data_IF_599875501099
#
_entry.id   IF_599875501099
#
_cell.length_a   1.000
_cell.length_b   1.000
_cell.length_c   1.000
_cell.angle_alpha   90.00
_cell.angle_beta   90.00
_cell.angle_gamma   90.00
#
_symmetry.space_group_name_H-M   'P 1'
#
loop_
_entity.id
_entity.type
_entity.pdbx_description
1 polymer ?
#
# COMPACT_ATOMS: atom_id res chain seq x y z
N UNK A 1 -17.24 -22.86 20.85
CA UNK A 1 -16.96 -22.62 22.27
C UNK A 1 -18.20 -21.83 23.11
N UNK A 2 -18.92 -22.50 24.55
CA UNK A 2 -19.55 -22.01 25.21
C UNK A 2 -19.00 -20.88 25.88
N UNK A 3 -19.56 -19.19 25.64
CA UNK A 3 -18.25 -18.63 27.03
C UNK A 3 -19.61 -18.49 28.03
N UNK A 4 -18.52 -18.93 29.37
CA UNK A 4 -19.44 -18.35 30.62
C UNK A 4 -18.33 -17.38 30.95
N UNK A 5 -18.73 -16.75 32.03
CA UNK A 5 -18.86 -15.67 33.17
C UNK A 5 -17.35 -14.39 32.23
N UNK A 6 -17.91 -14.26 31.71
CA UNK A 6 -17.52 -13.07 31.01
C UNK A 6 -18.80 -11.58 31.23
N UNK A 7 -17.81 -10.62 32.08
CA UNK A 7 -18.99 -9.45 32.43
C UNK A 7 -18.50 -8.53 31.26
N UNK A 8 -19.35 -7.82 30.99
CA UNK A 8 -19.10 -6.32 29.80
C UNK A 8 -19.94 -5.20 30.70
N UNK A 9 -18.77 -4.06 30.77
CA UNK A 9 -19.19 -2.46 31.21
C UNK A 9 -19.46 -2.01 29.96
N UNK A 10 -20.09 -1.11 29.94
CA UNK A 10 -19.93 0.27 28.86
C UNK A 10 -20.52 1.56 29.58
N UNK A 11 -20.26 2.56 29.11
CA UNK A 11 -20.67 4.11 29.28
C UNK A 11 -21.67 4.39 28.06
N UNK A 12 -22.69 5.05 28.37
CA UNK A 12 -23.80 5.78 27.64
C UNK A 12 -22.76 6.76 26.59
N UNK A 13 -23.26 6.52 25.21
CA UNK A 13 -22.61 7.10 24.11
C UNK A 13 -22.94 9.07 24.24
N UNK A 14 -23.70 9.16 24.79
CA UNK A 14 -24.21 10.66 25.25
C UNK A 14 -23.73 11.53 26.82
N UNK A 15 -22.74 10.35 27.29
CA UNK A 15 -21.60 10.91 28.40
C UNK A 15 -20.31 10.42 27.93
N UNK A 16 -19.60 10.18 27.19
CA UNK A 16 -18.42 10.52 26.54
C UNK A 16 -18.34 11.53 25.15
N UNK A 17 -17.19 11.89 24.70
CA UNK A 17 -16.69 13.16 24.06
C UNK A 17 -15.98 11.75 23.46
N UNK A 18 -16.80 12.11 22.12
CA UNK A 18 -16.35 11.40 20.94
C UNK A 18 -15.03 11.37 20.57
N UNK A 19 -14.70 12.39 20.65
CA UNK A 19 -13.54 12.89 19.74
C UNK A 19 -12.04 13.14 20.65
N UNK A 20 -12.25 12.99 22.23
CA UNK A 20 -11.34 12.35 23.00
C UNK A 20 -9.95 11.66 22.83
N UNK A 21 -9.14 12.38 22.83
CA UNK A 21 -7.54 11.88 22.14
C UNK A 21 -7.46 10.98 20.66
N UNK A 22 -8.31 11.62 20.13
CA UNK A 22 -8.36 11.29 18.55
C UNK A 22 -7.30 11.48 17.87
N UNK A 23 -6.64 12.55 18.12
CA UNK A 23 -5.99 13.46 17.27
C UNK A 23 -4.03 12.71 17.59
N UNK A 24 -4.10 12.32 18.60
CA UNK A 24 -3.07 12.17 19.06
C UNK A 24 -2.80 10.42 18.63
N UNK A 25 -3.40 9.66 19.04
CA UNK A 25 -4.14 8.27 18.36
C UNK A 25 -3.94 8.09 17.38
N UNK A 26 -4.76 8.33 16.37
CA UNK A 26 -4.59 8.89 15.26
C UNK A 26 -3.26 8.88 14.35
N UNK A 27 -2.58 9.58 14.69
CA UNK A 27 -1.18 9.90 14.41
C UNK A 27 -0.38 8.63 14.87
N UNK A 28 -0.33 8.51 16.09
CA UNK A 28 0.62 7.42 16.89
C UNK A 28 -0.12 5.84 16.05
N UNK A 29 -0.91 5.82 16.58
CA UNK A 29 -1.18 4.58 16.29
C UNK A 29 -1.39 4.04 14.31
N UNK A 30 -1.96 5.10 14.00
CA UNK A 30 -1.70 5.13 12.15
C UNK A 30 -0.46 4.66 12.06
N UNK A 31 0.80 5.43 12.09
CA UNK A 31 2.18 5.30 11.94
C UNK A 31 2.24 3.49 12.73
N UNK A 32 1.87 3.77 13.71
CA UNK A 32 2.16 1.65 14.01
C UNK A 32 1.62 0.84 13.33
N UNK A 33 0.79 1.12 13.12
CA UNK A 33 0.03 -0.01 12.27
C UNK A 33 0.45 0.19 10.54
N UNK A 34 0.87 1.33 10.33
CA UNK A 34 1.45 0.98 8.73
C UNK A 34 2.86 0.76 8.95
N UNK A 35 3.68 0.71 9.55
CA UNK A 35 4.72 0.22 9.68
C UNK A 35 5.27 -1.28 9.77
N UNK A 36 4.21 -2.00 10.11
CA UNK A 36 4.13 -3.02 10.24
C UNK A 36 3.29 -3.84 9.13
N UNK A 37 2.81 -3.14 8.05
CA UNK A 37 2.39 -3.55 6.66
C UNK A 37 3.23 -3.25 5.72
N UNK A 38 3.60 -1.91 5.72
CA UNK A 38 3.97 -1.01 4.54
C UNK A 38 5.53 -1.82 3.87
N UNK A 39 6.33 -3.09 4.31
CA UNK A 39 7.08 -3.72 4.28
C UNK A 39 6.54 -5.35 3.21
N UNK A 40 5.64 -5.32 3.55
CA UNK A 40 4.70 -6.24 2.33
C UNK A 40 4.03 -5.58 1.63
N UNK A 41 3.52 -4.79 1.25
CA UNK A 41 2.95 -4.30 0.02
C UNK A 41 3.93 -2.58 -0.63
N UNK A 42 4.89 -2.30 0.12
CA UNK A 42 5.92 -1.63 -0.90
C UNK A 42 6.84 -2.14 -1.66
N UNK A 43 7.42 -3.71 -1.33
CA UNK A 43 8.45 -4.29 -2.16
C UNK A 43 7.85 -4.04 -3.53
N UNK A 44 6.62 -5.22 -3.50
CA UNK A 44 6.12 -5.66 -4.91
C UNK A 44 5.68 -4.57 -5.34
N UNK A 45 5.12 -3.37 -4.58
CA UNK A 45 4.51 -1.95 -5.66
C UNK A 45 5.75 -1.12 -6.43
N UNK A 46 7.18 -1.35 -5.72
CA UNK A 46 8.18 -0.66 -6.12
C UNK A 46 8.37 -1.57 -7.28
N UNK A 47 8.79 -3.09 -7.09
CA UNK A 47 9.46 -3.66 -8.12
C UNK A 47 8.00 -3.74 -9.71
N UNK A 48 7.48 -3.63 -9.27
CA UNK A 48 6.26 -3.58 -10.90
C UNK A 48 6.23 -2.35 -11.10
N UNK A 49 6.09 -0.92 -10.71
CA UNK A 49 6.33 0.26 -10.93
C UNK A 49 7.59 0.03 -11.96
N UNK A 50 8.66 -0.49 -11.20
CA UNK A 50 9.95 -0.63 -12.32
C UNK A 50 9.86 -1.13 -13.48
N UNK A 51 9.45 -2.36 -13.42
CA UNK A 51 9.08 -3.50 -14.75
C UNK A 51 8.34 -3.02 -15.77
N UNK A 52 7.03 -2.08 -15.18
CA UNK A 52 5.79 -1.18 -16.00
C UNK A 52 6.70 -0.32 -16.35
N UNK A 53 7.96 0.71 -16.02
CA UNK A 53 8.32 1.46 -16.97
C UNK A 53 9.22 1.02 -17.68
N UNK A 54 10.15 0.11 -17.09
CA UNK A 54 11.12 -0.60 -18.40
C UNK A 54 10.37 -1.59 -19.94
N UNK A 55 9.24 -1.71 -19.40
CA UNK A 55 8.57 -2.10 -20.47
C UNK A 55 8.04 -1.10 -21.42
N UNK A 56 7.42 -0.26 -20.63
CA UNK A 56 6.81 1.25 -21.54
C UNK A 56 7.93 1.45 -22.12
N UNK A 57 9.18 1.85 -21.86
CA UNK A 57 10.58 2.41 -22.68
C UNK A 57 11.26 2.10 -23.53
N UNK A 58 11.17 0.29 -22.81
CA UNK A 58 11.28 -0.41 -24.22
C UNK A 58 10.69 -0.90 -25.19
N UNK A 59 9.33 -0.73 -25.13
CA UNK A 59 8.25 -0.89 -26.01
C UNK A 59 8.51 0.45 -26.58
N UNK A 60 8.57 1.72 -26.76
CA UNK A 60 8.81 3.09 -27.30
C UNK A 60 9.71 3.34 -28.56
N UNK A 61 10.69 1.91 -27.54
CA UNK A 61 12.67 1.90 -28.23
C UNK A 61 11.81 1.36 -29.43
N UNK A 62 11.38 -0.26 -28.90
CA UNK A 62 11.38 -1.14 -30.42
C UNK A 62 10.62 -0.30 -31.67
N UNK A 63 9.21 0.40 -30.86
CA UNK A 63 8.24 1.00 -32.08
C UNK A 63 9.23 2.35 -32.92
N UNK A 64 10.43 2.78 -31.80
CA UNK A 64 11.06 3.59 -32.61
C UNK A 64 11.63 3.69 -33.98
N UNK A 65 12.16 4.29 -34.81
CA UNK A 65 12.86 4.82 -35.90
C UNK A 65 14.33 3.69 -35.91
N UNK A 66 15.20 4.06 -34.47
CA UNK A 66 16.27 3.77 -34.29
C UNK A 66 16.68 2.10 -33.90
N UNK A 67 15.57 1.94 -32.96
CA UNK A 67 15.00 0.13 -32.91
C UNK A 67 14.92 -0.24 -33.92
N UNK A 68 13.77 -0.34 -34.75
CA UNK A 68 13.33 -0.68 -35.91
C UNK A 68 15.13 -0.66 -36.79
N UNK A 69 15.59 0.03 -36.98
CA UNK A 69 17.09 -0.10 -37.67
C UNK A 69 18.01 -1.09 -36.95
N UNK A 70 17.72 -0.77 -35.53
CA UNK A 70 19.07 -2.29 -35.02
C UNK A 70 18.69 -3.39 -34.96
N UNK A 71 17.16 -3.81 -35.24
CA UNK A 71 16.69 -5.02 -35.19
C UNK A 71 16.52 -5.31 -36.70
N UNK A 72 16.46 -4.75 -37.78
CA UNK A 72 16.37 -4.62 -39.46
C UNK A 72 17.21 -6.02 -39.67
N UNK A 73 18.30 -5.57 -39.28
CA UNK A 73 19.56 -7.24 -40.01
C UNK A 73 19.57 -8.38 -39.20
N UNK A 74 18.51 -8.78 -38.63
CA UNK A 74 18.72 -9.62 -37.24
C UNK A 74 17.60 -10.86 -37.58
N UNK A 75 16.98 -10.67 -39.23
CA UNK A 75 16.59 -11.93 -39.87
C UNK A 75 17.38 -12.51 -41.02
#
# INVERSE_FOLDING_TARGET
>A
MKQRGIISYAVSPNRQNPLAGAANAAIFNSWRRFRHQVLYWAPPMVFFYYALQWATERNEYLNSKAGRKEFADVE
#
